data_IF_986880308631
#
_entry.id   IF_986880308631
#
_cell.length_a   1.000
_cell.length_b   1.000
_cell.length_c   1.000
_cell.angle_alpha   90.00
_cell.angle_beta   90.00
_cell.angle_gamma   90.00
#
_symmetry.space_group_name_H-M   'P 1'
#
loop_
_entity.id
_entity.type
_entity.pdbx_description
1 polymer ?
#
# COMPACT_ATOMS: atom_id res chain seq x y z
N UNK A 1 15.25 -6.32 -15.19
CA UNK A 1 15.33 -7.75 -14.38
C UNK A 1 13.70 -7.87 -14.25
N UNK A 2 13.41 -9.41 -14.21
CA UNK A 2 12.36 -9.86 -13.57
C UNK A 2 12.52 -10.60 -11.94
N UNK A 3 11.00 -9.86 -11.06
CA UNK A 3 11.58 -10.40 -9.97
C UNK A 3 10.71 -11.81 -9.77
N UNK A 4 10.95 -12.21 -9.12
CA UNK A 4 10.44 -13.70 -9.05
C UNK A 4 9.36 -13.83 -7.44
N UNK A 5 8.36 -13.00 -7.82
CA UNK A 5 6.87 -12.80 -6.39
C UNK A 5 7.15 -14.18 -6.29
N UNK A 6 6.75 -14.52 -4.46
CA UNK A 6 6.00 -15.67 -4.45
C UNK A 6 5.00 -15.93 -4.89
N UNK A 7 4.21 -16.85 -4.71
CA UNK A 7 2.68 -16.97 -5.69
C UNK A 7 1.86 -18.08 -4.64
N UNK A 8 0.73 -16.88 -4.09
CA UNK A 8 0.36 -15.89 -3.95
C UNK A 8 0.77 -14.81 -3.84
N UNK A 9 1.15 -13.83 -4.64
CA UNK A 9 1.56 -12.54 -3.43
C UNK A 9 0.38 -11.52 -3.94
N UNK A 10 -0.54 -10.50 -2.70
CA UNK A 10 -1.47 -10.03 -2.80
C UNK A 10 -1.33 -8.73 -2.76
N UNK A 11 -1.66 -7.66 -3.28
CA UNK A 11 -1.72 -6.40 -2.85
C UNK A 11 -3.36 -5.61 -2.70
N UNK A 12 -3.18 -5.00 -1.70
CA UNK A 12 -4.11 -4.40 -1.58
C UNK A 12 -3.71 -2.87 -1.94
N UNK A 13 -4.25 -1.80 -2.65
CA UNK A 13 -4.16 -0.62 -3.53
C UNK A 13 -5.53 -0.11 -3.11
N UNK A 14 -5.22 0.99 -2.54
CA UNK A 14 -6.61 2.10 -1.99
C UNK A 14 -6.17 3.12 -2.57
N UNK A 15 -6.92 3.31 -3.50
CA UNK A 15 -6.93 5.06 -4.55
C UNK A 15 -8.35 4.98 -4.66
N UNK A 16 -8.57 6.66 -4.38
CA UNK A 16 -9.92 7.03 -4.91
C UNK A 16 -9.99 7.24 -6.06
N UNK A 17 -8.79 8.15 -6.81
CA UNK A 17 -8.44 8.55 -8.09
C UNK A 17 -8.53 7.23 -9.25
N UNK A 18 -9.64 7.15 -10.08
CA UNK A 18 -9.82 6.08 -11.11
C UNK A 18 -8.43 5.67 -11.61
N UNK A 19 -8.25 7.03 -12.14
CA UNK A 19 -7.12 7.10 -13.65
C UNK A 19 -6.42 6.55 -13.19
N UNK A 20 -5.46 6.72 -11.29
CA UNK A 20 -4.31 6.70 -10.89
C UNK A 20 -4.45 5.25 -10.61
N UNK A 21 -5.61 4.99 -10.39
CA UNK A 21 -5.87 3.15 -9.48
C UNK A 21 -5.71 2.45 -10.61
N UNK A 22 -5.94 2.63 -11.70
CA UNK A 22 -6.05 1.58 -13.12
C UNK A 22 -4.79 1.75 -13.62
N UNK A 23 -4.25 2.88 -13.30
CA UNK A 23 -2.42 2.36 -13.83
C UNK A 23 -1.72 1.82 -13.08
N UNK A 24 -1.82 1.87 -11.56
CA UNK A 24 -1.16 1.09 -10.34
C UNK A 24 -1.61 -0.41 -10.40
N UNK A 25 -3.22 -0.85 -10.79
CA UNK A 25 -3.88 -2.13 -11.14
C UNK A 25 -2.96 -2.64 -12.33
N UNK A 26 -2.80 -1.87 -13.42
CA UNK A 26 -2.54 -2.78 -14.48
C UNK A 26 -0.91 -2.92 -14.41
N UNK A 27 0.02 -2.36 -13.62
CA UNK A 27 1.26 -2.27 -13.54
C UNK A 27 1.13 -3.60 -12.54
N UNK A 28 0.67 -3.76 -11.71
CA UNK A 28 1.04 -4.80 -10.88
C UNK A 28 0.60 -6.06 -11.23
N UNK A 29 -0.52 -5.78 -12.21
CA UNK A 29 -0.87 -7.19 -12.77
C UNK A 29 -0.51 -7.70 -13.53
N UNK A 30 0.39 -7.35 -14.30
CA UNK A 30 1.72 -7.16 -15.11
C UNK A 30 2.69 -8.15 -14.51
N UNK A 31 3.25 -7.84 -13.30
CA UNK A 31 4.24 -8.60 -12.18
C UNK A 31 3.88 -9.55 -12.07
N UNK A 32 2.40 -10.00 -12.03
CA UNK A 32 1.99 -11.32 -11.53
C UNK A 32 1.37 -11.25 -10.06
N UNK A 33 1.30 -10.57 -9.89
CA UNK A 33 0.19 -9.95 -8.32
C UNK A 33 -1.39 -10.05 -8.73
N UNK A 34 -1.51 -10.29 -7.40
CA UNK A 34 -3.08 -10.38 -7.42
C UNK A 34 -3.40 -9.40 -6.49
N UNK A 35 -4.41 -8.11 -7.25
CA UNK A 35 -4.90 -7.03 -6.54
C UNK A 35 -6.42 -7.35 -6.13
N UNK A 36 -6.27 -6.31 -5.32
CA UNK A 36 -6.96 -5.84 -4.73
C UNK A 36 -7.43 -4.54 -4.11
N UNK A 37 -8.78 -4.36 -4.92
CA UNK A 37 -8.80 -2.75 -5.18
C UNK A 37 -9.65 -2.08 -4.48
N UNK A 38 -9.59 -1.01 -3.62
CA UNK A 38 -10.53 -0.30 -2.64
C UNK A 38 -10.65 1.20 -2.96
N UNK A 39 -11.50 1.93 -2.92
CA UNK A 39 -11.43 3.44 -3.21
C UNK A 39 -11.48 4.60 -2.24
N UNK A 40 -11.40 3.71 -0.73
CA UNK A 40 -11.22 4.43 0.20
C UNK A 40 -10.88 3.97 1.43
N UNK A 41 -10.51 4.33 2.25
CA UNK A 41 -10.16 3.61 3.44
C UNK A 41 -10.72 2.75 4.39
N UNK A 42 -11.94 2.88 4.29
CA UNK A 42 -13.07 2.22 5.16
C UNK A 42 -13.02 0.89 4.40
N UNK A 43 -13.44 1.25 3.22
CA UNK A 43 -13.51 -0.43 2.41
C UNK A 43 -11.73 -0.79 2.17
N UNK A 44 -10.86 0.02 2.22
CA UNK A 44 -9.58 -1.26 2.25
C UNK A 44 -9.36 -1.46 3.74
N UNK A 45 -9.81 -0.96 4.67
CA UNK A 45 -9.41 -1.75 6.06
C UNK A 45 -10.90 -2.85 5.88
N UNK A 46 -11.68 -2.96 5.49
CA UNK A 46 -12.61 -3.96 5.40
C UNK A 46 -12.07 -5.12 4.35
N UNK A 47 -11.42 -5.03 3.39
CA UNK A 47 -10.87 -5.79 2.24
C UNK A 47 -9.45 -6.60 3.63
N UNK A 48 -9.04 -5.72 3.78
CA UNK A 48 -7.72 -6.32 4.49
C UNK A 48 -8.19 -7.47 5.75
N UNK A 49 -9.19 -6.87 6.12
CA UNK A 49 -9.91 -8.21 7.22
C UNK A 49 -10.34 -9.30 6.59
N UNK A 50 -10.80 -9.16 5.69
CA UNK A 50 -11.35 -10.41 4.86
C UNK A 50 -10.63 -11.21 4.22
N UNK A 51 -9.28 -10.65 3.44
CA UNK A 51 -8.64 -11.25 2.37
C UNK A 51 -7.12 -11.19 3.35
N UNK A 52 -6.21 -12.20 2.17
CA UNK A 52 -5.05 -12.33 2.79
C UNK A 52 -4.53 -11.61 2.22
N UNK A 53 -3.68 -10.17 2.65
CA UNK A 53 -3.23 -9.45 1.94
C UNK A 53 -1.61 -9.34 2.56
N UNK A 54 -0.80 -9.39 1.10
CA UNK A 54 0.75 -9.45 1.80
C UNK A 54 1.67 -7.69 2.05
N UNK A 55 0.84 -7.00 0.89
CA UNK A 55 1.70 -5.34 0.92
C UNK A 55 -0.17 -4.61 0.77
N UNK A 56 0.03 -3.15 1.10
CA UNK A 56 -0.69 -2.41 1.02
C UNK A 56 -0.22 -1.15 0.40
N UNK A 57 -0.85 -0.78 -0.44
CA UNK A 57 -0.66 1.05 -0.89
C UNK A 57 -2.06 1.37 -0.74
N UNK A 58 -1.44 2.70 -0.24
CA UNK A 58 -2.87 3.92 0.11
C UNK A 58 -2.21 5.24 -0.39
N UNK A 59 -3.19 5.93 -1.03
CA UNK A 59 -3.43 7.14 -0.96
C UNK A 59 -3.49 8.00 0.48
N UNK A 60 -2.43 8.97 0.38
CA UNK A 60 -2.53 10.07 1.57
C UNK A 60 -4.49 10.46 2.00
N UNK A 61 -4.79 11.27 0.30
CA UNK A 61 -5.75 11.95 0.53
C UNK A 61 -7.17 11.43 -0.05
N UNK A 62 -7.99 10.82 0.94
CA UNK A 62 -9.14 10.32 0.57
C UNK A 62 -10.59 10.53 1.36
N UNK A 63 -12.04 10.57 0.63
CA UNK A 63 -12.70 10.81 1.34
C UNK A 63 -12.86 9.24 2.67
N UNK A 64 -13.73 9.90 3.53
CA UNK A 64 -14.50 9.45 4.54
C UNK A 64 -12.76 8.61 5.73
N UNK A 65 -11.98 8.09 5.13
CA UNK A 65 -10.73 7.96 5.98
C UNK A 65 -9.76 7.66 5.20
N UNK A 66 -8.72 8.96 5.15
CA UNK A 66 -7.65 9.35 4.56
C UNK A 66 -6.50 8.23 5.00
N UNK A 67 -5.77 8.23 4.44
CA UNK A 67 -4.43 7.37 4.77
C UNK A 67 -3.55 7.50 6.02
N UNK A 68 -3.41 8.54 6.55
CA UNK A 68 -2.96 8.57 7.80
C UNK A 68 -3.96 7.66 8.86
N UNK A 69 -4.96 7.92 8.75
CA UNK A 69 -6.35 7.06 9.43
C UNK A 69 -6.25 5.77 9.29
N UNK A 70 -5.91 5.29 7.89
CA UNK A 70 -6.25 3.57 7.48
C UNK A 70 -4.67 3.31 8.22
N UNK A 71 -3.69 3.67 8.05
CA UNK A 71 -2.54 3.52 8.66
C UNK A 71 -2.16 3.27 9.97
N UNK A 72 -2.92 4.56 10.79
CA UNK A 72 -3.33 3.94 12.39
C UNK A 72 -4.10 2.87 12.65
N UNK A 73 -5.19 2.62 11.99
CA UNK A 73 -6.28 1.91 11.90
C UNK A 73 -6.08 0.40 11.87
N UNK A 74 -5.09 -0.09 10.72
CA UNK A 74 -4.13 -1.43 10.27
C UNK A 74 -3.53 -1.44 11.60
N UNK A 75 -2.31 -0.54 12.14
CA UNK A 75 -1.66 -0.97 12.97
C UNK A 75 -2.19 -1.81 14.27
N UNK A 76 -3.48 -1.15 14.58
CA UNK A 76 -4.51 -1.18 15.65
C UNK A 76 -4.82 -2.93 16.09
N UNK A 77 -4.51 -3.31 14.18
CA UNK A 77 -4.88 -4.54 14.44
C UNK A 77 -4.19 -5.99 15.26
N UNK A 78 -4.57 -6.62 15.40
CA UNK A 78 -3.41 -7.92 15.92
C UNK A 78 -2.70 -8.49 14.69
N UNK A 79 -1.74 -9.05 15.05
CA UNK A 79 -0.82 -9.58 14.01
C UNK A 79 -1.19 -10.80 13.34
N UNK A 80 -0.93 -11.34 12.13
CA UNK A 80 -0.11 -10.61 11.30
C UNK A 80 -0.58 -9.50 10.80
N UNK A 81 -2.17 -9.18 10.71
CA UNK A 81 -2.58 -7.92 9.90
C UNK A 81 -2.15 -6.77 9.94
N UNK A 82 -1.69 -6.34 11.34
CA UNK A 82 -1.74 -5.17 11.95
C UNK A 82 -0.17 -5.08 11.39
N UNK A 83 0.68 -6.00 11.44
CA UNK A 83 2.18 -5.58 10.77
C UNK A 83 2.24 -5.66 8.83
N UNK A 84 1.29 -5.69 8.10
CA UNK A 84 1.44 -5.82 6.99
C UNK A 84 2.36 -4.65 6.22
N UNK A 85 3.05 -5.01 5.74
CA UNK A 85 3.73 -3.22 5.10
C UNK A 85 2.80 -2.67 4.14
N UNK A 86 3.21 -1.51 4.34
CA UNK A 86 2.58 -0.03 4.29
C UNK A 86 3.03 1.17 2.78
N UNK A 87 2.68 0.82 2.29
CA UNK A 87 3.46 2.39 1.46
C UNK A 87 2.28 3.33 0.67
N UNK A 88 2.72 4.46 1.25
CA UNK A 88 1.75 5.39 1.23
C UNK A 88 2.13 6.59 0.30
N UNK A 89 1.67 6.80 -0.93
CA UNK A 89 1.48 7.75 -2.04
C UNK A 89 0.92 8.76 -2.05
N UNK A 90 1.08 9.92 -2.16
CA UNK A 90 0.53 11.56 -1.93
C UNK A 90 1.14 12.68 -3.01
N UNK A 91 -0.16 13.43 -3.36
CA UNK A 91 0.77 14.31 -4.25
C UNK A 91 0.81 15.51 -2.80
N UNK A 92 1.29 15.31 -1.83
CA UNK A 92 1.55 15.99 -0.79
C UNK A 92 3.15 16.01 -0.26
N UNK A 93 3.79 17.12 -0.66
CA UNK A 93 4.88 17.21 -0.29
C UNK A 93 5.40 17.39 0.85
N UNK A 94 4.62 17.95 2.28
CA UNK A 94 4.43 18.01 3.03
C UNK A 94 6.00 17.74 3.53
N UNK A 95 6.75 17.74 4.28
CA UNK A 95 7.76 16.96 5.06
C UNK A 95 7.21 16.10 6.18
N UNK A 96 6.47 17.79 6.84
CA UNK A 96 5.83 17.04 8.11
C UNK A 96 4.92 15.92 8.13
N UNK A 97 3.75 15.95 7.36
CA UNK A 97 2.96 14.98 6.99
C UNK A 97 3.52 13.72 6.81
N UNK A 98 5.01 13.58 5.58
CA UNK A 98 5.84 12.17 5.56
C UNK A 98 5.89 12.06 7.25
N UNK A 99 6.39 12.68 7.66
CA UNK A 99 6.96 12.00 9.12
C UNK A 99 6.51 11.74 10.01
N UNK A 100 4.79 12.33 10.14
CA UNK A 100 3.90 11.88 10.41
C UNK A 100 3.17 10.46 10.33
N UNK A 101 3.39 10.11 8.68
CA UNK A 101 2.54 8.89 8.36
C UNK A 101 3.79 7.84 8.65
N UNK A 102 4.81 7.95 8.53
CA UNK A 102 6.24 7.27 8.81
C UNK A 102 5.62 6.89 10.37
N UNK A 103 6.08 7.35 11.16
CA UNK A 103 6.18 7.69 12.57
C UNK A 103 4.81 6.79 12.88
N UNK A 104 3.32 7.01 12.60
CA UNK A 104 2.33 5.99 12.15
C UNK A 104 2.19 4.90 12.08
N UNK A 105 3.23 4.38 11.60
CA UNK A 105 3.48 2.74 10.79
C UNK A 105 3.80 2.94 9.41
N UNK A 106 3.71 3.88 8.97
CA UNK A 106 3.85 3.27 7.07
C UNK A 106 5.28 2.77 7.02
N UNK A 107 5.73 1.94 6.21
CA UNK A 107 6.46 1.37 5.92
C UNK A 107 7.68 2.13 4.73
N UNK A 108 6.86 3.31 3.73
CA UNK A 108 7.63 4.12 3.08
C UNK A 108 6.55 4.82 2.69
N UNK A 109 6.81 6.21 1.64
CA UNK A 109 5.75 7.11 1.60
C UNK A 109 6.82 7.42 0.19
N UNK A 110 5.59 7.87 -0.58
CA UNK A 110 5.67 8.04 -2.27
C UNK A 110 5.13 9.54 -2.64
N UNK A 111 5.85 10.03 -3.68
CA UNK A 111 4.96 11.50 -4.14
C UNK A 111 4.57 11.19 -5.13
N UNK A 112 3.60 11.95 -5.67
CA UNK A 112 2.46 12.14 -6.95
C UNK A 112 3.52 12.79 -7.89
N UNK A 113 3.68 12.97 -8.91
CA UNK A 113 3.32 11.35 -10.49
C UNK A 113 3.89 10.05 -9.43
N UNK A 114 3.35 9.14 -9.52
CA UNK A 114 3.87 8.02 -9.81
C UNK A 114 5.23 7.73 -10.82
N UNK A 115 6.02 6.69 -10.53
CA UNK A 115 6.62 5.96 -11.33
C UNK A 115 6.62 4.28 -11.33
N UNK A 116 5.43 3.59 -11.81
CA UNK A 116 5.38 2.78 -12.10
C UNK A 116 6.09 1.42 -11.54
N UNK A 117 7.22 2.28 -12.38
CA UNK A 117 8.97 1.44 -12.28
C UNK A 117 9.38 1.32 -11.05
N UNK A 118 9.08 2.00 -10.30
CA UNK A 118 9.87 2.95 -8.94
C UNK A 118 8.71 2.34 -7.69
N UNK A 119 7.47 2.38 -7.90
CA UNK A 119 6.61 1.63 -6.73
C UNK A 119 6.89 0.19 -6.97
N UNK A 120 6.89 -0.55 -7.80
CA UNK A 120 7.38 -2.15 -8.13
C UNK A 120 8.66 -2.26 -7.15
N UNK A 121 9.89 -1.61 -7.30
CA UNK A 121 10.78 -1.94 -6.77
C UNK A 121 10.52 -1.63 -5.46
N UNK A 122 9.72 -0.38 -4.68
CA UNK A 122 9.87 -0.38 -3.55
C UNK A 122 8.93 -1.37 -3.04
N UNK A 123 7.74 -1.35 -3.65
CA UNK A 123 6.89 -3.06 -2.96
C UNK A 123 7.95 -4.21 -3.09
N UNK A 124 8.85 -4.78 -3.72
CA UNK A 124 9.62 -5.94 -4.21
C UNK A 124 10.27 -5.41 -2.58
N UNK A 125 11.24 -4.35 -2.12
CA UNK A 125 11.73 -4.22 -1.03
C UNK A 125 11.35 -4.70 -0.01
N UNK A 126 10.30 -4.04 0.03
CA UNK A 126 9.53 -4.22 1.84
C UNK A 126 8.91 -5.34 1.59
N UNK A 127 8.74 -6.16 0.97
CA UNK A 127 8.39 -7.53 0.85
C UNK A 127 9.43 -8.32 0.93
N UNK A 128 10.67 -7.87 0.52
CA UNK A 128 11.87 -8.73 0.77
C UNK A 128 11.81 -8.78 2.29
N UNK A 129 11.88 -7.30 2.94
CA UNK A 129 11.94 -6.97 4.57
C UNK A 129 10.98 -7.86 5.10
N UNK A 130 9.88 -7.57 5.07
CA UNK A 130 8.62 -9.02 5.87
C UNK A 130 8.92 -9.82 5.78
N UNK A 131 9.41 -10.60 4.52
CA UNK A 131 9.92 -11.86 4.75
C UNK A 131 11.05 -12.13 5.61
N UNK A 132 12.16 -10.99 5.35
CA UNK A 132 13.75 -11.77 6.51
C UNK A 132 13.09 -11.42 7.82
N UNK A 133 12.14 -10.80 8.47
CA UNK A 133 11.77 -10.52 9.77
C UNK A 133 10.96 -11.72 10.06
N UNK A 134 10.42 -12.37 9.65
CA UNK A 134 9.58 -13.51 10.00
C UNK A 134 10.34 -14.43 10.57
#
# INVERSE_FOLDING_TARGET
MNRLWPEPTRVLVVEDDQATARIIQARLAMEGLVVFMAANGVDGLDLLQREEIDLVTTDLMMPAMNGFRLVQEIRDLPPPKGRVPILLISSNQNEQDMVRCLAAGADDYMTKPISAQVLVERLWRMHQRARSSS
#
